data_IF_262981171923
#
_entry.id   IF_262981171923
#
_cell.length_a   1.000
_cell.length_b   1.000
_cell.length_c   1.000
_cell.angle_alpha   90.00
_cell.angle_beta   90.00
_cell.angle_gamma   90.00
#
_symmetry.space_group_name_H-M   'P 1'
#
loop_
_entity.id
_entity.type
_entity.pdbx_description
1 polymer ?
#
# COMPACT_ATOMS: atom_id res chain seq x y z
N UNK A 1 34.16 -63.27 -2.99
CA UNK A 1 33.45 -63.93 -1.93
C UNK A 1 32.63 -63.95 -1.69
N UNK A 2 31.34 -64.49 -2.28
CA UNK A 2 29.97 -64.00 -2.48
C UNK A 2 29.27 -63.81 -1.13
N UNK A 3 28.17 -63.05 -0.55
CA UNK A 3 26.85 -62.86 -1.11
C UNK A 3 25.91 -63.30 -0.23
N UNK A 4 25.03 -62.91 0.25
CA UNK A 4 23.76 -63.56 0.97
C UNK A 4 23.53 -64.31 1.99
N UNK A 5 22.49 -64.04 3.35
CA UNK A 5 21.19 -64.63 3.32
C UNK A 5 20.96 -65.63 3.85
N UNK A 6 19.82 -65.45 5.27
CA UNK A 6 19.30 -66.36 5.69
C UNK A 6 19.73 -67.56 6.63
N UNK A 7 18.05 -67.34 7.43
CA UNK A 7 17.55 -68.50 8.83
C UNK A 7 18.14 -68.92 9.93
N UNK A 8 17.59 -68.34 10.66
CA UNK A 8 16.35 -68.99 11.72
C UNK A 8 16.83 -70.24 12.74
N UNK A 9 16.86 -70.09 14.14
CA UNK A 9 16.21 -71.36 14.72
C UNK A 9 14.84 -71.02 15.78
N UNK A 10 14.10 -71.85 16.02
CA UNK A 10 12.86 -71.93 16.71
C UNK A 10 13.23 -72.66 17.90
N UNK A 11 12.91 -72.71 19.09
CA UNK A 11 12.83 -73.86 20.22
C UNK A 11 10.87 -73.72 20.39
N UNK A 12 10.58 -74.75 20.66
CA UNK A 12 8.85 -74.54 20.52
C UNK A 12 8.66 -76.07 21.80
N UNK A 13 7.42 -75.19 22.25
CA UNK A 13 6.62 -76.36 23.31
C UNK A 13 5.65 -76.14 23.18
N UNK A 14 4.85 -77.54 23.05
CA UNK A 14 3.44 -77.76 22.68
C UNK A 14 2.66 -77.89 23.70
N UNK A 15 1.12 -77.33 23.74
CA UNK A 15 0.32 -77.99 24.17
C UNK A 15 -0.90 -77.69 23.51
N UNK A 16 -1.05 -78.91 22.70
CA UNK A 16 -3.02 -79.74 23.11
C UNK A 16 -3.93 -78.88 22.84
N UNK A 17 -4.39 -79.30 21.48
CA UNK A 17 -5.87 -79.29 21.27
C UNK A 17 -7.39 -79.58 22.32
N UNK A 18 -7.97 -78.53 22.14
CA UNK A 18 -9.32 -79.85 22.58
C UNK A 18 -10.34 -79.01 21.36
N UNK A 19 -11.26 -79.15 20.57
CA UNK A 19 -12.08 -78.78 19.65
C UNK A 19 -13.05 -78.98 20.52
N UNK A 20 -13.87 -77.73 20.87
CA UNK A 20 -15.35 -77.97 20.43
C UNK A 20 -16.09 -76.74 19.73
N UNK A 21 -16.92 -77.36 19.49
CA UNK A 21 -18.33 -76.94 18.22
C UNK A 21 -18.46 -75.07 18.72
N UNK A 22 -18.44 -74.73 17.88
CA UNK A 22 -19.20 -73.14 17.47
C UNK A 22 -19.84 -73.36 16.65
N UNK A 23 -21.37 -72.86 17.34
CA UNK A 23 -22.33 -72.39 16.96
C UNK A 23 -22.30 -70.87 16.55
N UNK A 24 -22.95 -70.22 15.28
CA UNK A 24 -23.02 -69.14 14.96
C UNK A 24 -24.18 -68.39 15.68
N UNK A 25 -23.17 -67.59 16.57
CA UNK A 25 -24.30 -66.68 17.33
C UNK A 25 -24.14 -65.31 16.32
N UNK A 26 -25.35 -64.90 15.83
CA UNK A 26 -25.74 -64.14 15.11
C UNK A 26 -26.32 -62.59 16.26
N UNK A 27 -25.43 -61.63 16.11
CA UNK A 27 -25.16 -60.57 17.27
C UNK A 27 -26.00 -59.12 16.30
N UNK A 28 -27.31 -59.17 16.26
CA UNK A 28 -28.02 -57.85 16.05
C UNK A 28 -27.21 -56.79 16.56
N UNK A 29 -26.65 -55.67 16.18
CA UNK A 29 -26.11 -54.76 16.53
C UNK A 29 -26.74 -53.77 17.10
N UNK A 30 -26.98 -53.59 18.86
CA UNK A 30 -28.10 -52.28 19.54
C UNK A 30 -27.37 -50.96 18.52
N UNK A 31 -28.45 -50.30 17.88
CA UNK A 31 -28.29 -49.07 17.55
C UNK A 31 -27.22 -48.13 19.05
N UNK A 32 -26.05 -48.65 19.08
CA UNK A 32 -25.48 -46.73 19.82
C UNK A 32 -25.61 -45.53 18.87
N UNK A 33 -26.42 -44.92 19.62
CA UNK A 33 -26.81 -43.67 19.17
C UNK A 33 -25.02 -42.84 19.65
N UNK A 34 -24.31 -42.99 18.05
CA UNK A 34 -23.12 -41.81 18.84
C UNK A 34 -23.59 -40.84 18.36
N UNK A 35 -23.75 -40.10 19.73
CA UNK A 35 -23.85 -38.91 20.38
C UNK A 35 -22.44 -38.43 19.58
N UNK A 36 -22.14 -37.97 18.70
CA UNK A 36 -20.98 -37.02 18.44
C UNK A 36 -21.09 -36.26 19.44
N UNK A 37 -19.75 -36.24 20.41
CA UNK A 37 -19.55 -35.59 21.31
C UNK A 37 -19.06 -34.24 20.71
N UNK A 38 -19.56 -33.68 20.62
CA UNK A 38 -18.99 -32.34 19.89
C UNK A 38 -18.23 -31.40 21.26
N UNK A 39 -17.03 -31.41 21.00
CA UNK A 39 -16.37 -30.79 21.86
C UNK A 39 -16.76 -29.44 21.78
N UNK A 40 -16.81 -28.91 23.26
CA UNK A 40 -17.43 -27.80 23.64
C UNK A 40 -16.61 -27.17 22.83
N UNK A 41 -17.10 -26.32 21.82
CA UNK A 41 -16.63 -24.90 20.71
C UNK A 41 -16.90 -23.71 21.63
N UNK A 42 -15.47 -22.98 22.23
CA UNK A 42 -15.40 -21.94 23.03
C UNK A 42 -16.30 -20.75 22.11
N UNK A 43 -17.62 -20.35 22.11
CA UNK A 43 -17.93 -19.38 21.17
C UNK A 43 -17.37 -18.10 21.88
N UNK A 44 -16.23 -17.37 21.31
CA UNK A 44 -15.59 -16.11 21.60
C UNK A 44 -16.84 -15.46 21.11
N UNK A 45 -16.99 -14.19 22.10
CA UNK A 45 -17.22 -13.25 21.07
C UNK A 45 -16.76 -11.69 21.57
N UNK A 46 -15.65 -11.01 20.73
CA UNK A 46 -14.80 -9.85 21.02
C UNK A 46 -15.74 -8.56 20.47
N UNK A 47 -15.73 -6.99 21.34
CA UNK A 47 -15.69 -6.42 21.02
C UNK A 47 -14.60 -5.79 20.31
N UNK A 48 -14.19 -4.82 19.59
CA UNK A 48 -12.69 -4.40 19.73
C UNK A 48 -13.09 -3.25 18.78
N UNK A 49 -12.98 -2.27 19.42
CA UNK A 49 -12.39 -0.98 18.05
C UNK A 49 -11.54 -0.65 18.11
N UNK A 50 -11.34 -0.08 16.35
CA UNK A 50 -10.48 -0.83 15.44
C UNK A 50 -9.02 0.39 16.40
N UNK A 51 -8.03 -0.36 16.88
CA UNK A 51 -6.94 0.14 17.76
C UNK A 51 -5.78 0.65 16.74
N UNK A 52 -5.25 1.91 17.24
CA UNK A 52 -4.42 2.55 16.42
C UNK A 52 -3.23 1.20 15.90
N UNK A 53 -3.89 1.18 13.97
CA UNK A 53 -2.79 0.23 13.12
C UNK A 53 -1.22 0.76 13.90
N UNK A 54 -0.07 0.08 13.01
CA UNK A 54 1.30 0.22 13.11
C UNK A 54 1.49 2.01 12.59
N UNK A 55 1.85 2.76 13.86
CA UNK A 55 2.30 4.31 13.28
C UNK A 55 3.02 4.36 12.52
N UNK A 56 3.59 3.37 11.33
CA UNK A 56 4.82 3.65 11.15
C UNK A 56 4.47 3.96 9.44
N UNK A 57 4.50 5.13 9.27
CA UNK A 57 4.03 5.65 7.90
C UNK A 57 5.08 5.68 6.95
N UNK A 58 5.83 5.47 5.82
CA UNK A 58 6.58 5.86 4.93
C UNK A 58 5.37 6.56 3.65
N UNK A 59 6.27 7.42 3.09
CA UNK A 59 5.64 8.91 2.36
C UNK A 59 6.67 8.46 1.03
N UNK A 60 5.83 8.90 -0.09
CA UNK A 60 6.38 9.07 -1.21
C UNK A 60 6.08 10.20 -1.61
N UNK A 61 6.45 11.46 -1.90
CA UNK A 61 6.25 12.64 -2.54
C UNK A 61 6.94 12.42 -3.95
N UNK A 62 6.05 12.51 -4.46
CA UNK A 62 6.17 12.87 -6.37
C UNK A 62 5.97 13.89 -6.96
N UNK A 63 7.31 14.60 -7.41
CA UNK A 63 7.04 16.34 -7.17
C UNK A 63 7.18 16.20 -9.30
N UNK A 64 5.65 16.64 -9.45
CA UNK A 64 5.43 17.09 -11.51
C UNK A 64 6.57 18.13 -11.45
N UNK A 65 7.87 17.77 -11.94
CA UNK A 65 8.77 19.30 -12.03
C UNK A 65 8.49 19.21 -13.62
N UNK A 66 7.42 19.86 -14.36
CA UNK A 66 7.59 20.37 -15.23
C UNK A 66 7.30 21.98 -15.36
N UNK A 67 7.29 22.34 -16.57
CA UNK A 67 7.36 23.86 -16.77
C UNK A 67 6.20 24.69 -16.29
N UNK A 68 4.90 24.36 -16.16
CA UNK A 68 3.92 24.60 -15.02
C UNK A 68 4.35 24.92 -13.74
N UNK A 69 4.67 23.77 -13.39
CA UNK A 69 4.21 23.35 -11.89
C UNK A 69 4.89 24.01 -11.30
N UNK A 70 6.18 24.73 -11.46
CA UNK A 70 6.46 25.99 -9.81
C UNK A 70 5.77 26.44 -8.97
N UNK A 71 4.84 27.00 -9.16
CA UNK A 71 3.47 27.81 -8.97
C UNK A 71 3.55 26.97 -7.78
N UNK A 72 2.89 25.94 -7.87
CA UNK A 72 2.12 24.75 -7.21
C UNK A 72 3.13 24.04 -6.31
N UNK A 73 4.19 23.73 -7.03
CA UNK A 73 5.11 22.78 -6.06
C UNK A 73 5.67 24.50 -4.47
N UNK A 74 5.49 25.34 -5.20
CA UNK A 74 5.47 25.87 -4.26
C UNK A 74 4.60 25.79 -3.05
N UNK A 75 3.12 26.27 -3.84
CA UNK A 75 2.09 26.17 -2.76
C UNK A 75 2.44 24.57 -1.68
N UNK A 76 2.89 23.72 -2.41
CA UNK A 76 3.12 21.91 -1.85
C UNK A 76 4.34 22.04 -0.72
N UNK A 77 5.30 22.60 -0.73
CA UNK A 77 6.38 22.96 0.15
C UNK A 77 5.82 23.42 1.23
N UNK A 78 5.08 25.24 0.79
CA UNK A 78 4.26 25.70 2.36
C UNK A 78 3.60 24.51 2.87
N UNK A 79 2.93 24.03 2.11
CA UNK A 79 1.97 22.78 2.96
C UNK A 79 2.54 21.61 3.32
N UNK A 80 3.76 21.07 3.30
CA UNK A 80 4.55 20.26 3.73
C UNK A 80 5.11 20.36 4.99
N UNK A 81 5.28 21.52 5.44
CA UNK A 81 5.38 22.18 6.74
C UNK A 81 4.28 22.16 7.72
N UNK A 82 3.31 22.59 7.64
CA UNK A 82 2.37 22.41 8.32
C UNK A 82 2.20 20.66 8.30
N UNK A 83 2.02 19.96 7.16
CA UNK A 83 1.40 18.43 7.66
C UNK A 83 2.62 17.66 8.42
N UNK A 84 3.86 17.83 7.99
CA UNK A 84 4.97 17.15 9.01
C UNK A 84 4.98 17.57 9.97
N UNK A 85 4.61 19.15 10.94
CA UNK A 85 3.89 19.62 12.26
C UNK A 85 2.58 18.96 12.31
N UNK A 86 1.64 18.46 11.90
CA UNK A 86 0.70 17.34 12.41
C UNK A 86 1.26 16.31 12.64
N UNK A 87 1.61 15.75 11.25
CA UNK A 87 2.58 14.20 11.76
C UNK A 87 3.31 14.07 13.23
N UNK A 88 4.16 14.90 13.49
CA UNK A 88 4.52 15.27 14.89
C UNK A 88 3.81 14.69 15.80
N UNK A 89 2.69 15.71 15.65
CA UNK A 89 1.91 15.85 16.70
C UNK A 89 0.93 15.08 17.19
N UNK A 90 0.42 14.15 15.93
CA UNK A 90 -0.27 12.67 16.02
C UNK A 90 0.43 11.24 16.41
N UNK A 91 2.07 11.54 16.80
CA UNK A 91 2.82 10.01 17.36
C UNK A 91 2.76 9.28 16.19
N UNK A 92 3.08 9.62 15.05
CA UNK A 92 3.27 8.96 13.70
C UNK A 92 4.56 8.47 13.35
N UNK A 93 5.03 7.61 13.46
CA UNK A 93 6.96 7.44 13.25
C UNK A 93 6.59 7.43 11.44
N UNK A 94 6.61 7.88 10.91
CA UNK A 94 6.93 8.59 9.40
C UNK A 94 8.12 8.80 9.36
N UNK A 95 8.29 8.56 7.60
CA UNK A 95 9.74 8.99 7.11
C UNK A 95 9.37 8.99 5.69
N UNK A 96 10.01 9.87 4.79
CA UNK A 96 9.61 10.38 3.36
C UNK A 96 11.06 10.71 2.58
N UNK A 97 10.63 10.14 1.27
CA UNK A 97 11.25 10.18 0.03
C UNK A 97 10.51 11.21 -0.62
N UNK A 98 11.59 11.39 -1.61
CA UNK A 98 10.73 11.74 -2.94
C UNK A 98 10.89 11.62 -4.30
N UNK A 99 10.61 11.61 -5.11
CA UNK A 99 11.27 11.36 -6.60
C UNK A 99 10.33 12.81 -7.64
N UNK A 100 10.25 12.44 -8.90
CA UNK A 100 10.08 13.38 -9.81
C UNK A 100 9.23 12.80 -10.95
N UNK A 101 7.99 13.36 -11.66
CA UNK A 101 7.46 12.59 -12.73
C UNK A 101 8.51 11.95 -13.99
N UNK A 102 9.63 13.09 -14.17
CA UNK A 102 10.25 12.54 -15.13
C UNK A 102 11.31 11.49 -15.37
N UNK A 103 11.89 11.15 -16.40
CA UNK A 103 13.24 10.21 -16.31
C UNK A 103 14.68 11.13 -16.17
N UNK A 104 14.97 10.36 -15.62
CA UNK A 104 16.72 10.57 -15.22
C UNK A 104 17.65 9.69 -15.61
N UNK A 105 18.37 10.45 -16.62
CA UNK A 105 19.54 9.40 -17.35
C UNK A 105 20.65 9.04 -15.94
N UNK A 106 20.73 8.00 -15.73
CA UNK A 106 21.62 7.37 -14.98
C UNK A 106 22.69 6.72 -15.72
N UNK A 107 24.21 6.57 -15.77
CA UNK A 107 25.15 6.35 -16.52
C UNK A 107 24.73 5.58 -17.95
N UNK A 108 23.96 6.78 -18.46
CA UNK A 108 23.49 6.87 -19.98
C UNK A 108 22.11 6.30 -20.09
N UNK A 109 21.63 5.42 -19.00
CA UNK A 109 20.35 4.62 -19.44
C UNK A 109 19.08 5.55 -18.26
N UNK A 110 18.14 5.65 -19.07
CA UNK A 110 16.90 6.15 -18.47
C UNK A 110 16.50 5.66 -17.07
N UNK A 111 16.36 6.18 -16.16
CA UNK A 111 15.68 5.68 -15.07
C UNK A 111 14.60 6.52 -14.82
N UNK A 112 13.33 5.84 -14.21
CA UNK A 112 12.31 6.34 -13.57
C UNK A 112 12.26 5.88 -12.09
N UNK A 113 11.71 7.18 -10.66
CA UNK A 113 11.73 6.43 -9.73
C UNK A 113 13.03 6.80 -9.17
N UNK A 114 13.86 7.25 -9.26
CA UNK A 114 14.88 7.74 -8.46
C UNK A 114 14.73 8.67 -7.21
N UNK A 115 15.53 8.47 -5.81
CA UNK A 115 15.10 9.20 -5.22
C UNK A 115 16.00 10.39 -5.36
N UNK A 116 15.14 11.47 -4.66
CA UNK A 116 16.33 12.61 -4.64
C UNK A 116 16.46 13.44 -3.44
N UNK A 117 17.50 13.83 -3.38
CA UNK A 117 18.17 14.73 -2.17
C UNK A 117 17.47 15.42 -1.93
N UNK A 118 17.24 16.14 -0.47
CA UNK A 118 16.71 16.76 0.07
C UNK A 118 17.80 18.04 0.16
N UNK A 119 16.97 18.92 -0.18
CA UNK A 119 17.76 20.44 -0.18
C UNK A 119 18.57 20.91 1.12
N UNK A 120 19.54 21.67 1.53
CA UNK A 120 19.76 21.92 3.04
C UNK A 120 19.46 20.87 3.72
N UNK A 121 19.07 19.36 3.93
CA UNK A 121 18.89 18.65 4.59
C UNK A 121 20.85 17.94 4.81
N UNK A 122 21.08 17.99 6.28
CA UNK A 122 22.29 16.91 6.78
C UNK A 122 21.77 15.99 7.62
N UNK A 123 22.15 14.62 7.21
CA UNK A 123 21.46 13.38 8.49
C UNK A 123 22.74 13.47 9.18
N UNK A 124 21.89 13.12 10.24
CA UNK A 124 22.97 12.10 10.89
C UNK A 124 23.32 11.25 10.05
N UNK A 125 24.83 10.75 10.81
CA UNK A 125 25.53 9.80 10.14
C UNK A 125 25.08 8.48 9.96
N UNK A 126 24.70 7.45 8.76
CA UNK A 126 24.23 6.87 8.29
C UNK A 126 22.72 6.64 7.48
N UNK A 127 22.03 7.91 7.90
CA UNK A 127 20.96 8.33 7.02
C UNK A 127 20.70 8.71 5.71
N UNK A 128 20.44 8.72 4.61
CA UNK A 128 20.56 9.23 3.24
C UNK A 128 20.15 10.69 3.41
N UNK A 129 20.38 11.36 2.37
CA UNK A 129 20.22 12.68 2.25
C UNK A 129 18.61 12.67 1.29
N UNK A 130 18.40 11.60 0.82
CA UNK A 130 16.90 11.63 0.53
C UNK A 130 15.87 11.07 0.77
N UNK A 131 16.02 10.75 2.61
CA UNK A 131 15.35 10.04 3.72
C UNK A 131 15.18 11.08 4.71
N UNK A 132 14.15 12.09 4.76
CA UNK A 132 13.20 12.95 6.44
C UNK A 132 12.82 11.33 6.67
N UNK A 133 12.79 12.01 7.92
CA UNK A 133 12.34 11.04 9.31
C UNK A 133 11.79 11.68 10.36
N UNK A 134 10.67 11.20 10.89
CA UNK A 134 10.30 12.06 12.82
C UNK A 134 11.53 12.85 13.25
N UNK A 135 11.24 13.72 13.45
CA UNK A 135 12.48 14.88 14.24
C UNK A 135 13.27 15.17 13.53
N UNK A 136 13.42 15.40 12.49
CA UNK A 136 13.92 16.16 11.59
C UNK A 136 13.70 17.61 11.75
N UNK A 137 14.74 18.00 11.82
CA UNK A 137 14.99 19.74 12.35
C UNK A 137 14.58 20.42 10.82
N UNK A 138 14.22 21.80 11.01
CA UNK A 138 14.33 22.64 10.10
C UNK A 138 13.44 22.20 8.52
N UNK A 139 12.55 21.06 8.83
CA UNK A 139 11.74 20.54 7.71
C UNK A 139 11.14 21.72 6.47
N UNK A 140 10.88 22.66 7.11
CA UNK A 140 9.75 24.21 6.35
C UNK A 140 11.07 24.53 5.14
N UNK A 141 11.90 25.01 5.60
CA UNK A 141 13.47 25.15 5.06
C UNK A 141 13.90 24.35 4.24
N UNK A 142 13.92 22.89 4.32
CA UNK A 142 14.01 21.85 3.49
C UNK A 142 13.51 21.53 2.43
N UNK A 143 12.22 21.80 2.63
CA UNK A 143 11.44 21.47 1.61
C UNK A 143 10.99 22.72 0.83
N UNK A 144 11.26 24.16 1.16
CA UNK A 144 11.36 25.37 0.58
C UNK A 144 12.44 25.32 -0.65
N UNK A 145 13.79 25.18 0.14
CA UNK A 145 15.08 24.84 -0.66
C UNK A 145 15.35 23.99 -1.48
N UNK A 146 14.91 22.57 -1.57
CA UNK A 146 14.31 21.70 -2.30
C UNK A 146 13.53 21.82 -3.61
N UNK A 147 12.37 22.44 -3.57
CA UNK A 147 11.50 23.06 -4.84
C UNK A 147 12.45 24.13 -5.07
N UNK A 148 13.08 25.25 -4.43
CA UNK A 148 14.03 26.14 -5.51
C UNK A 148 15.00 25.87 -6.18
N UNK A 149 15.81 25.13 -5.54
CA UNK A 149 17.04 24.10 -6.11
C UNK A 149 16.34 23.53 -7.48
N UNK A 150 15.09 22.70 -6.95
CA UNK A 150 14.78 21.56 -8.51
C UNK A 150 15.27 21.86 -9.86
N UNK A 151 15.16 21.26 -10.82
CA UNK A 151 15.18 22.14 -12.28
C UNK A 151 13.62 21.93 -12.85
N UNK A 152 12.85 22.99 -12.85
CA UNK A 152 12.07 23.09 -13.53
C UNK A 152 11.88 22.86 -14.96
N UNK A 153 11.39 22.30 -15.79
CA UNK A 153 10.99 22.00 -16.84
C UNK A 153 12.35 21.26 -17.63
N UNK A 154 12.63 21.17 -19.25
CA UNK A 154 13.85 21.06 -19.34
C UNK A 154 13.45 19.59 -20.06
N UNK A 155 14.67 18.68 -20.88
CA UNK A 155 14.10 17.77 -21.88
C UNK A 155 13.47 16.68 -21.16
N UNK A 156 13.22 16.13 -21.22
CA UNK A 156 12.45 14.85 -20.84
C UNK A 156 11.15 15.22 -19.65
N UNK A 157 10.93 16.40 -19.55
CA UNK A 157 10.01 16.80 -18.18
C UNK A 157 8.26 17.32 -18.67
N UNK A 158 8.28 16.81 -19.95
CA UNK A 158 6.95 17.14 -20.82
C UNK A 158 6.74 15.64 -20.91
N UNK A 159 6.92 14.76 -20.32
CA UNK A 159 6.35 13.05 -20.82
C UNK A 159 6.43 12.76 -19.03
N UNK A 160 5.25 13.58 -18.37
CA UNK A 160 5.04 13.11 -16.74
C UNK A 160 4.34 11.89 -16.55
N UNK A 161 5.36 11.01 -15.53
CA UNK A 161 4.52 10.00 -15.33
C UNK A 161 4.87 9.24 -13.57
N UNK A 162 3.98 10.21 -12.69
CA UNK A 162 3.90 9.90 -11.49
C UNK A 162 3.74 8.39 -11.16
N UNK A 163 2.89 7.50 -11.63
CA UNK A 163 2.40 6.32 -11.59
C UNK A 163 3.42 5.37 -11.73
N UNK A 164 4.00 5.59 -13.19
CA UNK A 164 5.36 4.67 -13.72
C UNK A 164 6.86 5.05 -12.64
N UNK A 165 6.92 6.38 -11.96
CA UNK A 165 7.74 6.64 -11.31
C UNK A 165 7.51 6.28 -9.98
N UNK A 166 6.69 6.07 -9.52
CA UNK A 166 6.31 5.68 -8.19
C UNK A 166 6.34 4.35 -8.32
N UNK A 167 5.78 3.32 -8.90
CA UNK A 167 6.31 1.81 -9.45
C UNK A 167 7.57 1.57 -9.46
N UNK A 168 8.61 2.45 -10.20
CA UNK A 168 9.56 1.82 -10.13
C UNK A 168 10.64 2.27 -8.65
N UNK A 169 10.34 3.22 -8.32
CA UNK A 169 10.47 3.55 -6.89
C UNK A 169 10.18 2.33 -6.01
N UNK A 170 9.32 1.65 -5.87
CA UNK A 170 8.68 0.98 -5.38
C UNK A 170 9.80 -0.31 -5.08
N UNK A 171 9.78 -0.98 -6.62
CA UNK A 171 10.94 -1.50 -7.09
C UNK A 171 12.59 -1.38 -6.72
N UNK A 172 13.14 -0.12 -6.85
CA UNK A 172 14.17 -0.40 -6.17
C UNK A 172 13.97 0.33 -4.56
N UNK A 173 13.22 0.30 -3.47
CA UNK A 173 12.89 0.51 -2.47
C UNK A 173 12.53 -1.08 -1.41
N UNK A 174 12.38 -2.20 -2.74
CA UNK A 174 11.90 -3.68 -2.19
C UNK A 174 11.97 -4.17 -1.31
N UNK A 175 11.74 -4.59 -0.33
CA UNK A 175 11.74 -5.01 1.07
C UNK A 175 13.17 -6.35 0.84
N UNK A 176 13.33 -7.33 -0.13
CA UNK A 176 13.82 -8.12 -0.65
C UNK A 176 15.31 -7.53 -1.10
N UNK A 177 15.49 -6.21 -1.71
CA UNK A 177 16.94 -5.47 -2.12
C UNK A 177 16.92 -5.05 -0.39
N UNK A 178 18.11 -5.97 -0.64
CA UNK A 178 19.18 -5.11 0.73
C UNK A 178 20.41 -4.04 -0.03
N UNK A 179 20.02 -3.79 -1.04
CA UNK A 179 20.94 -2.12 -1.52
C UNK A 179 19.49 -1.61 -1.85
N UNK A 180 18.59 -1.49 -1.60
CA UNK A 180 17.00 -0.73 -1.61
C UNK A 180 17.54 0.87 -1.60
N UNK A 181 16.71 1.66 -1.62
CA UNK A 181 16.77 3.07 -1.49
C UNK A 181 16.37 3.99 -0.37
N UNK A 182 16.27 2.58 1.09
CA UNK A 182 15.76 2.67 2.35
C UNK A 182 14.65 3.47 2.61
N UNK A 183 13.40 3.78 1.70
CA UNK A 183 12.83 4.35 1.75
C UNK A 183 11.72 4.23 2.69
N UNK A 184 11.62 2.54 2.52
CA UNK A 184 10.14 1.61 3.31
C UNK A 184 10.64 0.78 4.08
N UNK A 185 9.86 0.61 4.92
CA UNK A 185 10.15 -0.14 6.09
C UNK A 185 9.00 -1.47 6.23
N UNK A 186 9.68 -2.43 7.09
CA UNK A 186 8.74 -3.80 6.94
C UNK A 186 7.57 -3.51 7.88
N UNK A 187 6.26 -3.90 7.53
CA UNK A 187 4.88 -3.84 7.89
C UNK A 187 4.44 -2.01 8.26
N UNK A 188 5.43 -1.03 7.39
CA UNK A 188 4.69 0.03 7.56
C UNK A 188 3.53 0.51 6.62
N UNK A 189 2.86 1.49 6.83
CA UNK A 189 2.14 2.05 5.27
C UNK A 189 2.68 2.68 4.95
N UNK A 190 2.30 2.36 3.60
CA UNK A 190 2.50 3.27 2.24
C UNK A 190 1.61 4.44 1.69
N UNK A 191 2.09 5.97 1.68
CA UNK A 191 1.63 6.71 1.42
C UNK A 191 2.37 7.48 0.04
N UNK A 192 1.35 7.38 -1.06
CA UNK A 192 2.12 8.68 -2.18
C UNK A 192 1.32 9.62 -2.35
N UNK A 193 1.88 10.60 -2.45
CA UNK A 193 1.27 12.40 -2.58
C UNK A 193 2.14 12.71 -4.18
N UNK A 194 1.07 12.68 -4.76
CA UNK A 194 1.39 13.36 -5.96
C UNK A 194 0.54 15.32 -6.40
N UNK A 195 1.51 15.98 -6.90
CA UNK A 195 0.67 16.75 -7.45
C UNK A 195 1.10 17.25 -8.96
N UNK A 196 0.28 17.64 -9.25
CA UNK A 196 0.51 17.67 -10.96
C UNK A 196 -0.56 18.51 -11.47
N UNK A 197 -0.31 19.65 -12.51
CA UNK A 197 -1.36 20.16 -13.32
C UNK A 197 -1.37 19.22 -14.85
N UNK A 198 -1.33 18.04 -14.75
CA UNK A 198 -1.86 17.07 -16.05
C UNK A 198 -1.74 16.23 -15.63
N UNK A 199 -2.39 15.03 -16.49
CA UNK A 199 -2.21 13.53 -16.47
C UNK A 199 -1.10 12.63 -16.38
N UNK A 200 -1.18 11.06 -16.09
CA UNK A 200 -0.21 10.67 -16.31
C UNK A 200 0.08 10.55 -18.07
N UNK A 201 0.97 10.50 -18.40
CA UNK A 201 1.43 11.09 -19.59
C UNK A 201 1.16 11.81 -20.28
N UNK A 202 0.96 12.94 -19.67
CA UNK A 202 0.20 14.36 -19.96
C UNK A 202 -1.22 14.35 -20.59
N UNK A 203 -1.73 13.53 -21.18
CA UNK A 203 -2.78 13.53 -21.79
C UNK A 203 -3.72 12.37 -21.21
N UNK A 204 -2.85 11.36 -20.00
CA UNK A 204 -3.74 10.27 -19.82
C UNK A 204 -3.64 8.85 -20.65
N UNK A 205 -2.85 9.14 -21.88
CA UNK A 205 -2.86 8.58 -22.72
C UNK A 205 -4.48 8.49 -23.99
N UNK A 206 -5.11 9.75 -23.82
CA UNK A 206 -6.37 9.78 -24.43
C UNK A 206 -5.74 11.12 -25.53
N UNK A 207 -5.85 10.36 -26.77
CA UNK A 207 -5.82 11.38 -27.72
C UNK A 207 -6.92 12.46 -28.27
N UNK A 208 -8.06 12.30 -27.36
CA UNK A 208 -9.00 13.13 -27.25
C UNK A 208 -9.34 13.93 -26.94
N UNK A 209 -8.14 14.20 -25.31
CA UNK A 209 -7.85 15.47 -24.79
C UNK A 209 -6.36 16.22 -24.79
N UNK A 210 -5.84 15.60 -26.53
CA UNK A 210 -4.90 17.02 -26.83
C UNK A 210 -5.56 17.89 -27.02
N UNK A 211 -5.20 19.01 -26.44
CA UNK A 211 -5.68 20.07 -26.64
C UNK A 211 -4.58 20.74 -28.13
N UNK A 212 -5.50 21.73 -29.08
CA UNK A 212 -4.62 22.67 -30.11
C UNK A 212 -3.25 23.33 -29.46
N UNK A 213 -3.21 23.63 -27.88
CA UNK A 213 -1.94 24.30 -27.73
C UNK A 213 -1.03 23.40 -26.96
N UNK A 214 -1.60 21.98 -26.96
CA UNK A 214 0.04 21.31 -26.67
C UNK A 214 1.07 21.02 -27.93
N UNK A 215 2.22 20.63 -26.97
CA UNK A 215 3.39 20.67 -27.98
C UNK A 215 3.43 19.60 -28.69
N UNK A 216 3.42 19.54 -29.59
CA UNK A 216 3.75 18.43 -31.14
C UNK A 216 4.52 17.02 -30.68
N UNK A 217 3.57 16.08 -30.48
CA UNK A 217 4.05 15.17 -29.57
C UNK A 217 3.21 14.67 -28.31
N UNK A 218 2.23 15.59 -28.15
CA UNK A 218 2.05 15.38 -26.66
C UNK A 218 1.23 14.11 -25.81
N UNK A 219 0.46 13.37 -27.49
CA UNK A 219 0.16 12.38 -27.21
C UNK A 219 0.89 10.95 -27.30
N UNK A 220 0.93 10.28 -25.79
CA UNK A 220 1.96 9.13 -25.67
C UNK A 220 1.08 7.98 -25.26
N UNK A 221 1.22 6.81 -25.88
CA UNK A 221 -0.11 5.74 -25.25
C UNK A 221 0.26 5.22 -24.20
N UNK A 222 -0.32 5.28 -22.80
CA UNK A 222 -0.03 4.44 -21.97
C UNK A 222 0.66 2.80 -21.97
N UNK A 223 1.56 2.77 -21.16
CA UNK A 223 1.98 1.25 -21.05
C UNK A 223 2.19 1.06 -20.08
N UNK A 224 2.42 -0.57 -19.49
CA UNK A 224 2.19 -1.16 -18.50
C UNK A 224 2.38 -0.08 -16.98
N UNK A 225 3.57 0.17 -17.12
CA UNK A 225 4.02 1.44 -16.18
C UNK A 225 3.41 2.27 -15.66
N UNK A 226 2.51 2.99 -16.63
CA UNK A 226 1.69 4.01 -16.37
C UNK A 226 0.26 3.31 -15.74
N UNK A 227 -0.23 2.53 -15.63
CA UNK A 227 -1.53 1.91 -15.19
C UNK A 227 -1.19 1.36 -13.89
N UNK A 228 -1.90 2.37 -12.96
CA UNK A 228 -2.62 1.97 -11.21
C UNK A 228 -2.50 0.65 -11.18
N UNK A 229 -2.80 0.04 -11.61
CA UNK A 229 -3.65 -1.71 -11.10
C UNK A 229 -1.74 -1.92 -11.43
N UNK A 230 -0.80 -1.76 -11.99
CA UNK A 230 0.46 -2.62 -11.76
C UNK A 230 1.48 -1.64 -10.86
N UNK A 231 1.04 -0.70 -10.49
CA UNK A 231 1.56 0.21 -9.24
C UNK A 231 1.48 -0.63 -8.13
N UNK A 232 0.07 -0.61 -8.16
CA UNK A 232 -0.22 -1.41 -6.73
C UNK A 232 -0.11 -3.33 -6.45
N UNK A 233 -0.32 -3.71 -7.72
CA UNK A 233 0.54 -5.20 -7.63
C UNK A 233 2.46 -4.73 -7.50
N UNK A 234 2.88 -4.04 -8.35
CA UNK A 234 4.36 -3.64 -7.49
C UNK A 234 4.71 -3.34 -5.91
N UNK A 235 3.45 -2.63 -5.39
CA UNK A 235 3.76 -2.31 -3.92
C UNK A 235 3.20 -3.35 -3.49
N UNK A 236 2.12 -4.18 -3.42
CA UNK A 236 2.42 -5.74 -2.81
C UNK A 236 3.06 -6.60 -2.91
N UNK A 237 3.95 -6.97 -4.48
CA UNK A 237 5.06 -7.47 -4.52
C UNK A 237 6.08 -6.93 -3.90
N UNK A 238 6.13 -5.44 -3.37
CA UNK A 238 7.56 -4.95 -2.72
C UNK A 238 7.76 -5.00 -1.42
N UNK A 239 6.12 -5.21 -0.96
CA UNK A 239 6.01 -4.82 0.64
C UNK A 239 4.98 -5.71 1.39
N UNK A 240 4.08 -6.48 0.74
CA UNK A 240 3.81 -7.43 1.34
C UNK A 240 2.53 -7.28 1.13
N UNK A 241 1.64 -8.57 0.76
CA UNK A 241 -0.18 -8.40 0.03
C UNK A 241 -0.77 -7.99 1.33
N UNK A 242 -0.50 -7.51 2.42
CA UNK A 242 -1.51 -7.43 3.43
C UNK A 242 -1.33 -5.48 3.51
N UNK A 243 0.20 -4.93 2.77
CA UNK A 243 0.57 -3.44 2.62
C UNK A 243 -0.17 -2.60 2.98
N UNK A 244 -0.78 -1.74 3.75
CA UNK A 244 -1.67 -0.31 3.08
C UNK A 244 -1.14 0.23 2.57
N UNK A 245 -1.53 0.23 1.40
CA UNK A 245 -1.16 1.43 0.51
C UNK A 245 -2.26 2.63 0.12
N UNK A 246 -1.66 3.81 -0.03
CA UNK A 246 -2.40 5.07 -0.42
C UNK A 246 -2.17 5.49 -1.16
N UNK A 247 -2.63 6.08 -2.91
CA UNK A 247 -2.15 7.16 -3.55
C UNK A 247 -2.57 7.80 -3.52
N UNK A 248 -2.61 9.44 -3.38
CA UNK A 248 -3.16 10.44 -3.11
C UNK A 248 -2.57 11.59 -4.20
N UNK A 249 -3.96 12.22 -4.49
CA UNK A 249 -3.56 13.33 -5.78
C UNK A 249 -3.73 14.23 -5.59
N UNK A 250 -3.14 15.44 -6.03
CA UNK A 250 -3.27 16.74 -5.87
C UNK A 250 -3.28 17.33 -7.45
N UNK A 251 -4.39 17.48 -8.23
CA UNK A 251 -4.71 17.43 -9.49
C UNK A 251 -6.07 18.53 -10.05
N UNK A 252 -6.03 18.89 -11.26
CA UNK A 252 -6.70 19.10 -11.94
C UNK A 252 -8.17 18.01 -12.02
N UNK A 253 -9.25 18.08 -11.23
CA UNK A 253 -9.81 16.86 -11.33
C UNK A 253 -10.77 16.88 -12.33
N UNK A 254 -10.95 15.62 -12.72
CA UNK A 254 -12.01 14.98 -13.50
C UNK A 254 -13.53 15.42 -13.50
N UNK A 255 -13.89 16.65 -14.60
CA UNK A 255 -14.61 17.59 -15.47
C UNK A 255 -14.66 18.50 -14.25
N UNK A 256 -13.32 19.20 -13.80
CA UNK A 256 -13.39 20.27 -13.58
C UNK A 256 -12.94 21.56 -14.47
N UNK A 257 -13.18 21.55 -15.31
CA UNK A 257 -12.85 22.54 -16.04
C UNK A 257 -12.58 24.43 -16.16
N UNK A 258 -13.70 24.43 -15.04
CA UNK A 258 -12.75 25.60 -14.03
C UNK A 258 -11.46 26.04 -13.45
N UNK A 259 -10.91 25.03 -13.42
CA UNK A 259 -9.72 24.83 -12.47
C UNK A 259 -8.76 24.24 -13.55
N UNK A 260 -8.96 23.49 -14.58
CA UNK A 260 -8.30 23.33 -16.17
C UNK A 260 -7.67 24.75 -17.05
N UNK A 261 -8.75 26.06 -16.68
CA UNK A 261 -9.10 27.14 -17.63
C UNK A 261 -8.41 27.62 -16.61
N UNK A 262 -8.14 27.74 -15.65
CA UNK A 262 -7.41 28.57 -14.33
C UNK A 262 -6.02 28.50 -14.28
N UNK A 263 -5.91 27.09 -14.71
CA UNK A 263 -3.83 26.31 -14.76
C UNK A 263 -3.26 26.55 -15.94
N UNK A 264 -4.60 26.26 -17.24
CA UNK A 264 -4.06 26.83 -18.67
C UNK A 264 -3.83 28.56 -18.64
N UNK A 265 -4.40 29.00 -18.12
CA UNK A 265 -4.69 30.95 -18.40
C UNK A 265 -2.95 31.14 -17.21
N UNK A 266 -2.72 30.37 -16.81
CA UNK A 266 -1.67 30.82 -15.58
C UNK A 266 0.04 30.10 -16.28
N UNK A 267 -0.24 29.30 -16.69
CA UNK A 267 0.92 27.90 -16.97
C UNK A 267 1.46 28.25 -18.05
N UNK A 268 2.49 27.77 -18.08
CA UNK A 268 3.76 27.97 -19.44
C UNK A 268 3.41 27.32 -20.69
N UNK A 269 2.34 25.85 -19.78
CA UNK A 269 2.31 24.66 -20.80
C UNK A 269 0.79 24.50 -20.38
N UNK A 270 -0.06 23.83 -21.21
CA UNK A 270 -1.80 23.48 -21.34
C UNK A 270 -1.68 22.66 -20.21
N UNK A 271 -2.68 22.59 -19.47
CA UNK A 271 -2.67 21.51 -18.19
C UNK A 271 -3.76 20.68 -18.88
N UNK A 272 -3.80 19.39 -18.02
CA UNK A 272 -4.45 18.56 -18.55
C UNK A 272 -5.16 17.70 -17.20
N UNK A 273 -6.52 16.78 -17.49
CA UNK A 273 -7.54 16.70 -16.12
C UNK A 273 -6.25 14.64 -15.64
N UNK A 274 -6.29 15.65 -14.44
CA UNK A 274 -5.27 14.26 -13.86
C UNK A 274 -6.41 12.65 -13.49
N UNK A 275 -6.89 12.34 -14.32
CA UNK A 275 -7.99 11.22 -14.89
C UNK A 275 -7.26 10.15 -14.19
N UNK A 276 -5.84 9.35 -14.35
CA UNK A 276 -4.96 8.20 -13.95
C UNK A 276 -4.70 8.29 -12.50
N UNK A 277 -4.11 9.48 -12.11
CA UNK A 277 -4.07 9.96 -11.28
C UNK A 277 -5.46 9.74 -9.97
N UNK A 278 -6.97 9.88 -10.58
CA UNK A 278 -7.82 10.13 -9.86
C UNK A 278 -8.12 8.44 -9.61
N UNK A 279 -7.97 7.96 -10.66
CA UNK A 279 -8.33 6.33 -10.59
C UNK A 279 -7.77 5.47 -9.81
N UNK A 280 -5.95 6.11 -9.88
CA UNK A 280 -5.04 5.61 -8.67
C UNK A 280 -5.51 5.69 -7.49
N UNK A 281 -5.95 7.12 -6.74
CA UNK A 281 -6.02 7.56 -5.72
C UNK A 281 -7.40 6.51 -5.45
N UNK A 282 -9.41 6.49 -6.47
CA UNK A 282 -9.70 5.99 -5.92
C UNK A 282 -9.58 4.26 -5.63
N UNK A 283 -8.83 3.48 -6.26
CA UNK A 283 -8.42 2.00 -6.20
C UNK A 283 -7.73 1.73 -4.94
N UNK A 284 -7.24 2.95 -4.48
CA UNK A 284 -6.18 2.66 -3.15
C UNK A 284 -7.03 3.39 -2.10
N UNK A 285 -7.95 3.89 -2.05
CA UNK A 285 -8.87 4.75 -0.99
C UNK A 285 -7.90 6.02 -0.60
N UNK A 286 -6.86 6.22 -1.50
CA UNK A 286 -6.75 7.55 -1.00
C UNK A 286 -7.58 8.84 -0.94
N UNK A 287 -7.08 9.92 -1.04
CA UNK A 287 -7.73 11.69 -1.85
C UNK A 287 -7.39 12.03 -2.47
N UNK A 288 -8.25 12.78 -2.76
CA UNK A 288 -8.18 13.52 -4.00
C UNK A 288 -8.32 14.68 -4.20
N UNK A 289 -7.36 15.79 -3.87
CA UNK A 289 -7.53 17.17 -3.71
C UNK A 289 -7.49 18.12 -5.34
N UNK A 290 -8.07 19.05 -5.29
CA UNK A 290 -7.52 19.99 -6.24
C UNK A 290 -6.28 20.96 -6.22
N UNK A 291 -5.78 21.22 -7.71
CA UNK A 291 -4.44 21.82 -7.72
C UNK A 291 -4.75 23.23 -7.69
N UNK A 292 -6.35 23.94 -7.59
CA UNK A 292 -6.32 25.24 -7.62
C UNK A 292 -7.26 25.74 -6.21
N UNK A 293 -6.54 25.00 -5.12
CA UNK A 293 -6.85 25.56 -3.54
C UNK A 293 -5.95 26.66 -3.96
N UNK A 294 -6.49 27.11 -2.85
CA UNK A 294 -5.15 28.28 -2.73
C UNK A 294 -4.12 27.76 -1.83
N UNK A 295 -4.13 26.92 -0.82
CA UNK A 295 -3.07 25.80 0.08
C UNK A 295 -3.88 24.34 -0.31
N UNK A 296 -2.58 23.38 0.25
CA UNK A 296 -3.07 21.77 0.61
C UNK A 296 -2.71 21.76 1.97
N UNK A 297 -3.28 22.30 2.36
CA UNK A 297 -3.30 21.95 4.35
C UNK A 297 -4.79 20.80 4.50
N UNK A 298 -5.74 21.58 3.94
CA UNK A 298 -6.79 20.64 3.88
C UNK A 298 -7.01 18.88 2.99
N UNK A 299 -5.93 18.84 1.80
CA UNK A 299 -5.80 17.56 1.38
C UNK A 299 -4.79 17.22 1.74
N UNK A 300 -3.58 17.42 2.49
CA UNK A 300 -2.26 17.16 3.21
C UNK A 300 -3.54 16.27 4.62
N UNK A 301 -3.72 17.13 5.34
CA UNK A 301 -4.69 16.58 6.53
C UNK A 301 -5.64 15.27 6.13
N UNK A 302 -6.39 15.57 4.91
CA UNK A 302 -7.18 14.45 4.75
C UNK A 302 -6.25 12.77 4.02
N UNK A 303 -5.40 13.44 3.59
CA UNK A 303 -4.57 12.16 3.09
C UNK A 303 -4.03 11.76 4.70
N UNK A 304 -3.40 12.20 5.63
CA UNK A 304 -2.31 11.65 6.70
C UNK A 304 -4.15 10.76 7.57
N UNK A 305 -5.22 11.26 7.59
CA UNK A 305 -6.27 10.37 8.18
C UNK A 305 -6.67 9.30 7.18
N UNK A 306 -6.64 9.29 5.82
CA UNK A 306 -7.28 7.95 5.69
C UNK A 306 -5.93 7.11 5.52
N UNK A 307 -4.81 7.10 5.63
CA UNK A 307 -3.79 6.48 6.19
C UNK A 307 -3.30 6.00 7.69
N UNK A 308 -3.83 6.79 8.14
CA UNK A 308 -3.37 6.85 10.06
C UNK A 308 -4.64 5.61 10.36
N UNK A 309 -5.69 6.32 10.06
CA UNK A 309 -6.93 5.39 10.26
C UNK A 309 -7.02 4.03 9.93
N UNK A 310 -6.22 3.39 9.33
CA UNK A 310 -6.38 1.85 8.23
C UNK A 310 -5.93 1.01 9.68
N UNK A 311 -6.41 -0.16 9.49
CA UNK A 311 -6.71 -1.63 10.20
C UNK A 311 -6.36 -2.74 8.94
N UNK A 312 -5.21 -3.18 8.77
CA UNK A 312 -5.11 -4.20 7.61
C UNK A 312 -5.73 -5.63 8.59
N UNK A 313 -5.63 -6.09 9.45
CA UNK A 313 -5.51 -7.58 10.20
C UNK A 313 -5.91 -7.07 12.26
N UNK A 314 -6.35 -8.07 12.84
CA UNK A 314 -6.62 -8.23 13.69
C UNK A 314 -6.22 -9.97 14.10
N UNK A 315 -5.32 -10.04 15.16
CA UNK A 315 -4.87 -11.40 15.75
C UNK A 315 -5.94 -11.89 16.85
N UNK A 316 -6.58 -13.25 16.58
CA UNK A 316 -7.23 -13.90 17.65
C UNK A 316 -7.07 -14.27 18.76
N UNK A 317 -7.73 -14.73 19.93
CA UNK A 317 -7.18 -15.34 20.84
C UNK A 317 -6.99 -16.70 20.72
N UNK A 318 -7.46 -17.30 19.46
CA UNK A 318 -7.03 -18.89 19.30
C UNK A 318 -7.37 -18.58 17.96
N UNK A 319 -6.66 -20.27 17.07
CA UNK A 319 -7.24 -20.42 15.52
C UNK A 319 -8.83 -20.30 15.46
N UNK A 320 -9.72 -19.75 15.00
CA UNK A 320 -10.89 -20.12 15.18
C UNK A 320 -11.28 -21.15 13.91
N UNK A 321 -12.43 -21.63 13.94
CA UNK A 321 -13.21 -22.54 12.76
C UNK A 321 -13.80 -21.99 12.23
N UNK A 322 -12.77 -21.65 10.46
CA UNK A 322 -13.64 -20.97 9.30
C UNK A 322 -14.72 -20.29 9.41
N UNK A 323 -15.75 -21.60 9.17
CA UNK A 323 -17.07 -21.40 9.17
C UNK A 323 -18.09 -20.68 10.40
N UNK A 324 -16.94 -20.55 11.15
CA UNK A 324 -17.88 -19.85 12.34
C UNK A 324 -18.02 -18.73 12.83
N UNK A 325 -16.63 -18.02 11.83
CA UNK A 325 -16.39 -16.61 12.00
C UNK A 325 -17.07 -15.29 10.95
N UNK A 326 -17.88 -14.59 12.44
CA UNK A 326 -18.69 -13.46 11.54
C UNK A 326 -18.25 -12.29 12.39
N UNK A 327 -18.10 -11.60 11.52
CA UNK A 327 -17.59 -10.07 12.02
C UNK A 327 -18.65 -9.09 10.96
N UNK A 328 -18.80 -8.29 12.30
CA UNK A 328 -19.58 -6.75 12.33
C UNK A 328 -19.13 -5.53 12.28
N UNK A 329 -19.22 -4.88 11.65
CA UNK A 329 -18.70 -3.47 11.47
C UNK A 329 -19.87 -2.55 11.55
N UNK A 330 -19.80 -1.59 12.72
CA UNK A 330 -20.77 -0.57 13.25
C UNK A 330 -22.43 -1.27 13.27
N UNK A 331 -22.26 -2.50 13.48
CA UNK A 331 -23.60 -3.79 13.64
C UNK A 331 -24.01 -4.23 12.02
N UNK A 332 -23.20 -3.77 11.22
CA UNK A 332 -23.28 -4.59 9.65
C UNK A 332 -22.54 -5.75 9.77
N UNK A 333 -23.39 -6.83 9.16
CA UNK A 333 -22.57 -7.81 9.04
C UNK A 333 -21.06 -7.66 7.66
N UNK A 334 -19.94 -8.00 7.89
CA UNK A 334 -19.15 -7.58 6.91
C UNK A 334 -18.06 -9.06 6.25
N UNK A 335 -18.09 -9.00 5.43
CA UNK A 335 -17.81 -10.43 4.52
C UNK A 335 -16.75 -10.56 4.08
N UNK A 336 -16.15 -8.85 3.91
CA UNK A 336 -14.35 -8.78 3.10
C UNK A 336 -13.27 -9.15 3.85
N UNK A 337 -13.07 -10.79 4.45
CA UNK A 337 -11.94 -10.57 5.07
C UNK A 337 -11.27 -12.42 4.83
N UNK A 338 -10.26 -12.60 5.11
CA UNK A 338 -9.85 -14.28 5.43
C UNK A 338 -9.42 -13.86 6.70
N UNK A 339 -9.08 -15.27 6.43
CA UNK A 339 -8.48 -16.01 8.23
C UNK A 339 -7.47 -16.97 7.70
N UNK A 340 -6.33 -17.02 8.82
CA UNK A 340 -4.89 -17.70 8.31
C UNK A 340 -4.39 -17.60 9.70
N UNK A 341 -4.49 -19.12 10.24
CA UNK A 341 -4.46 -19.16 11.97
C UNK A 341 -5.15 -18.65 12.58
N UNK A 342 -4.56 -17.68 13.53
CA UNK A 342 -5.12 -17.02 14.54
C UNK A 342 -4.98 -15.91 14.31
N UNK A 343 -5.18 -15.29 12.75
CA UNK A 343 -5.05 -13.99 12.05
C UNK A 343 -6.35 -13.42 11.33
N UNK A 344 -6.90 -12.86 11.24
CA UNK A 344 -8.53 -12.57 10.67
C UNK A 344 -7.77 -10.84 9.84
N UNK A 345 -7.61 -11.41 8.63
CA UNK A 345 -7.24 -10.30 7.72
C UNK A 345 -8.61 -9.70 7.51
N UNK A 346 -8.27 -8.23 7.21
CA UNK A 346 -9.63 -7.55 6.25
C UNK A 346 -9.05 -7.47 4.73
N UNK A 347 -9.70 -7.63 3.65
CA UNK A 347 -9.24 -7.11 2.44
C UNK A 347 -9.27 -5.77 2.12
N UNK A 348 -10.17 -4.54 2.72
CA UNK A 348 -10.11 -3.38 2.93
C UNK A 348 -9.70 -3.29 4.15
N UNK A 349 -8.78 -2.44 4.74
CA UNK A 349 -8.10 -1.48 6.07
C UNK A 349 -9.32 -0.79 6.94
N UNK A 350 -9.61 -1.27 7.95
CA UNK A 350 -10.77 -0.48 8.55
C UNK A 350 -10.18 0.49 8.93
N UNK A 351 -11.24 1.58 9.31
CA UNK A 351 -10.96 2.79 9.77
C UNK A 351 -11.17 3.35 11.49
N UNK A 352 -10.00 4.04 12.09
CA UNK A 352 -10.23 4.15 13.15
C UNK A 352 -11.05 4.30 14.13
N UNK A 353 -11.06 3.86 15.36
CA UNK A 353 -13.31 4.02 16.15
C UNK A 353 -13.93 3.14 15.53
N UNK A 354 -13.60 2.62 14.46
CA UNK A 354 -15.13 1.63 13.91
C UNK A 354 -15.17 0.42 14.99
N UNK A 355 -16.31 0.21 15.44
CA UNK A 355 -16.32 -0.52 16.39
C UNK A 355 -16.58 -1.97 15.33
N UNK A 356 -15.99 -3.01 15.64
CA UNK A 356 -15.64 -4.07 15.31
C UNK A 356 -16.33 -5.30 16.43
N UNK A 357 -17.29 -6.21 15.97
CA UNK A 357 -18.00 -7.44 17.13
C UNK A 357 -18.03 -8.32 16.30
N UNK A 358 -16.91 -8.94 16.92
CA UNK A 358 -16.52 -10.69 16.25
C UNK A 358 -17.30 -11.80 17.30
N UNK A 359 -17.74 -12.62 16.48
CA UNK A 359 -18.12 -14.08 16.88
C UNK A 359 -17.63 -15.59 16.30
N UNK A 360 -17.08 -16.24 16.62
CA UNK A 360 -16.15 -17.18 16.02
C UNK A 360 -16.48 -18.26 17.36
N UNK A 361 -15.97 -19.81 16.67
CA UNK A 361 -15.51 -20.82 17.76
C UNK A 361 -14.16 -21.05 17.69
N UNK A 362 -13.14 -21.37 18.60
CA UNK A 362 -11.98 -21.32 18.55
C UNK A 362 -11.48 -23.38 18.05
N UNK A 363 -10.82 -23.39 17.49
CA UNK A 363 -10.60 -25.03 17.28
C UNK A 363 -10.16 -25.81 18.01
#
# INVERSE_FOLDING_TARGET
>A
MERTLFKKLVLATAITSLCSACAKMNFTPVETNSESSVAPSKTVNVSQTVAYGNKQVDFLIVFDDSNSMLPDLKKLAAGLGAFTASLESSDIDWQMCMTTTRTVTTAGIPAWGLSYDWVGYTPTSGTPAHLLKRGTANLDNIFVNTVNAMTIGGAGSGDERGIKAALEHFKSGALANTSGNGCYRPGAALSVIIVSNEDERSVGGDQSKVKPTDADGSYIPLEAGDLPVNMIAQAQSSFGDDVRFTFNSIIVKPGDSSCEATQDASGTSPSHQGTIYAQASNMTEGGIGSICDANFTNNLNTFKDKIVNSMSHLTLQCEPEPSTVHVFINSQEFTDFTVNGDVLKFKSPLVEGTKIDLKFDCK
#
